data_IF_998404998593
#
_entry.id   IF_998404998593
#
_cell.length_a   1.000
_cell.length_b   1.000
_cell.length_c   1.000
_cell.angle_alpha   90.00
_cell.angle_beta   90.00
_cell.angle_gamma   90.00
#
_symmetry.space_group_name_H-M   'P 1'
#
loop_
_entity.id
_entity.type
_entity.pdbx_description
1 polymer ?
#
# COMPACT_ATOMS: atom_id res chain seq x y z
N UNK A 1 14.70 1.61 21.68
CA UNK A 1 14.79 1.83 20.00
C UNK A 1 13.69 2.22 19.68
N UNK A 2 13.72 3.65 19.85
CA UNK A 2 12.07 4.13 19.84
C UNK A 2 12.40 5.28 18.42
N UNK A 3 12.15 4.91 17.35
CA UNK A 3 11.97 6.33 16.17
C UNK A 3 10.85 6.66 16.14
N UNK A 4 10.45 7.50 17.22
CA UNK A 4 9.69 8.40 17.19
C UNK A 4 9.52 9.57 16.33
N UNK A 5 9.47 9.21 15.32
CA UNK A 5 9.55 10.53 13.85
C UNK A 5 7.73 10.43 13.58
N UNK A 6 7.84 12.42 14.15
CA UNK A 6 6.43 12.30 13.79
C UNK A 6 6.52 12.77 12.49
N UNK A 7 6.56 11.81 11.53
CA UNK A 7 6.02 12.44 9.95
C UNK A 7 4.39 12.18 10.27
N UNK A 8 4.19 13.32 9.59
CA UNK A 8 2.92 13.39 9.41
C UNK A 8 2.46 12.17 8.57
N UNK A 9 1.33 11.54 9.31
CA UNK A 9 1.08 9.89 8.22
C UNK A 9 1.01 10.66 7.23
N UNK A 10 1.88 11.72 6.05
CA UNK A 10 1.31 10.87 4.22
C UNK A 10 1.08 9.16 4.46
N UNK A 11 0.34 8.55 5.28
CA UNK A 11 -0.32 7.30 4.80
C UNK A 11 -0.17 7.32 3.44
N UNK A 12 0.50 6.93 2.59
CA UNK A 12 -0.12 6.75 1.17
C UNK A 12 -0.50 5.46 1.54
N UNK A 13 -2.38 6.28 1.33
CA UNK A 13 -2.98 5.18 1.37
C UNK A 13 -2.98 3.39 0.63
N UNK A 14 -2.01 2.84 0.99
CA UNK A 14 -1.51 1.44 0.60
C UNK A 14 -2.62 0.22 0.99
N UNK A 15 -3.12 -0.02 0.07
CA UNK A 15 -4.18 -1.35 -0.43
C UNK A 15 -3.42 -2.34 -0.35
N UNK A 16 -3.29 -3.40 0.44
CA UNK A 16 -3.11 -5.01 0.37
C UNK A 16 -4.20 -6.01 -0.55
N UNK A 17 -3.14 -6.15 -1.70
CA UNK A 17 -3.68 -7.11 -2.80
C UNK A 17 -3.87 -8.33 -2.68
N UNK A 18 -5.64 -8.71 -2.05
CA UNK A 18 -6.17 -9.88 -1.91
C UNK A 18 -5.46 -11.54 -2.70
N UNK A 19 -5.05 -10.93 -4.12
CA UNK A 19 -4.46 -12.57 -4.76
C UNK A 19 -3.43 -12.71 -4.43
N UNK A 20 -2.41 -11.81 -3.97
CA UNK A 20 -0.75 -12.16 -3.68
C UNK A 20 -0.48 -10.78 -2.10
N UNK A 21 -1.15 -11.01 -1.39
CA UNK A 21 -0.57 -9.42 -0.45
C UNK A 21 0.38 -9.06 -0.46
N UNK A 22 0.21 -8.27 -1.63
CA UNK A 22 1.41 -7.61 -1.63
C UNK A 22 1.06 -6.10 -1.70
N UNK A 23 1.55 -5.10 -0.94
CA UNK A 23 1.18 -3.49 -0.52
C UNK A 23 1.26 -2.95 -1.60
N UNK A 24 -0.16 -2.21 -2.05
CA UNK A 24 -0.14 -1.25 -3.39
C UNK A 24 -0.21 0.11 -3.20
N UNK A 25 0.21 1.06 -3.71
CA UNK A 25 -0.12 2.41 -3.59
C UNK A 25 -1.94 2.68 -4.09
N UNK A 26 -2.55 3.40 -2.84
CA UNK A 26 -4.39 3.59 -3.66
C UNK A 26 -4.68 4.30 -4.83
N UNK A 27 -3.05 5.56 -5.49
CA UNK A 27 -3.32 6.01 -6.55
C UNK A 27 -3.47 5.22 -7.59
N UNK A 28 -2.70 3.44 -7.44
CA UNK A 28 -2.91 2.69 -8.60
C UNK A 28 -4.31 1.42 -7.94
N UNK A 29 -4.75 1.49 -9.47
CA UNK A 29 -6.18 0.43 -9.64
C UNK A 29 -5.54 -0.58 -9.78
N UNK A 30 -4.34 -1.10 -10.18
CA UNK A 30 -4.00 -2.68 -10.11
C UNK A 30 -2.68 -2.72 -9.42
N UNK A 31 -2.45 -4.04 -8.90
CA UNK A 31 -1.61 -4.48 -7.89
C UNK A 31 -0.44 -3.87 -8.54
N UNK A 32 0.62 -4.17 -8.04
CA UNK A 32 2.16 -3.44 -9.19
C UNK A 32 3.01 -5.50 -8.81
N UNK A 33 2.48 -6.32 -7.65
CA UNK A 33 3.05 -7.24 -8.14
C UNK A 33 2.43 -8.62 -9.13
N UNK A 34 1.11 -8.48 -8.91
CA UNK A 34 0.76 -9.83 -9.64
C UNK A 34 -0.39 -8.98 -10.28
N UNK A 35 -0.56 -7.37 -10.62
CA UNK A 35 -1.44 -6.95 -11.59
C UNK A 35 -2.71 -7.33 -11.30
N UNK A 36 -2.97 -8.21 -9.96
CA UNK A 36 -4.66 -8.05 -9.54
C UNK A 36 -5.20 -6.20 -9.71
N UNK A 37 -6.31 -5.91 -9.79
CA UNK A 37 -7.25 -4.85 -9.74
C UNK A 37 -7.85 -5.43 -8.69
N UNK A 38 -8.17 -3.95 -8.28
CA UNK A 38 -9.00 -3.78 -6.78
C UNK A 38 -10.57 -3.48 -7.25
N UNK A 39 -10.90 -4.34 -8.12
CA UNK A 39 -12.58 -4.10 -8.44
C UNK A 39 -12.74 -5.44 -8.95
#
# INVERSE_FOLDING_TARGET
MSTTTTERPTERATWTCPNCHGATTTAKKRCRDCGTSRW
#
